data_IF_537921396372
#
_entry.id   IF_537921396372
#
_cell.length_a   1.000
_cell.length_b   1.000
_cell.length_c   1.000
_cell.angle_alpha   90.00
_cell.angle_beta   90.00
_cell.angle_gamma   90.00
#
_symmetry.space_group_name_H-M   'P 1'
#
loop_
_entity.id
_entity.type
_entity.pdbx_description
1 polymer ?
#
# COMPACT_ATOMS: atom_id res chain seq x y z
N UNK A 1 -26.74 -28.63 -5.98
CA UNK A 1 -25.44 -28.25 -4.63
C UNK A 1 -24.27 -27.88 -5.75
N UNK A 2 -23.88 -28.43 -7.12
CA UNK A 2 -22.75 -27.96 -7.55
C UNK A 2 -22.63 -26.53 -8.46
N UNK A 3 -23.48 -25.67 -8.45
CA UNK A 3 -23.92 -24.42 -9.69
C UNK A 3 -23.44 -23.22 -8.46
N UNK A 4 -24.20 -23.58 -6.98
CA UNK A 4 -24.07 -22.20 -6.08
C UNK A 4 -22.68 -22.38 -5.82
N UNK A 5 -22.13 -23.31 -5.18
CA UNK A 5 -20.81 -23.42 -5.30
C UNK A 5 -19.52 -22.85 -6.39
N UNK A 6 -19.77 -23.00 -7.37
CA UNK A 6 -19.24 -22.41 -8.33
C UNK A 6 -19.21 -21.14 -8.38
N UNK A 7 -20.48 -20.40 -8.50
CA UNK A 7 -21.08 -19.15 -8.87
C UNK A 7 -20.42 -17.76 -7.87
N UNK A 8 -20.52 -18.82 -6.33
CA UNK A 8 -19.78 -18.28 -5.22
C UNK A 8 -17.96 -17.85 -5.60
N UNK A 9 -17.50 -19.19 -6.09
CA UNK A 9 -15.89 -19.07 -6.46
C UNK A 9 -15.67 -18.11 -7.42
N UNK A 10 -16.42 -17.78 -8.75
CA UNK A 10 -16.56 -17.18 -9.94
C UNK A 10 -16.48 -15.33 -8.97
N UNK A 11 -17.40 -15.21 -8.20
CA UNK A 11 -17.42 -13.68 -7.44
C UNK A 11 -16.40 -13.62 -6.85
N UNK A 12 -15.72 -14.15 -5.72
CA UNK A 12 -14.77 -13.97 -4.83
C UNK A 12 -13.60 -14.22 -5.85
N UNK A 13 -13.45 -14.87 -6.94
CA UNK A 13 -12.23 -14.45 -7.58
C UNK A 13 -12.19 -13.32 -7.99
N UNK A 14 -13.66 -12.77 -8.80
CA UNK A 14 -14.13 -11.51 -9.19
C UNK A 14 -13.26 -10.31 -8.12
N UNK A 15 -13.89 -10.09 -7.06
CA UNK A 15 -13.36 -9.32 -6.16
C UNK A 15 -12.23 -9.69 -5.87
N UNK A 16 -11.55 -10.37 -5.55
CA UNK A 16 -10.02 -10.62 -5.13
C UNK A 16 -9.07 -9.75 -6.40
N UNK A 17 -9.58 -10.23 -7.55
CA UNK A 17 -8.59 -9.80 -8.44
C UNK A 17 -8.49 -7.78 -8.44
N UNK A 18 -10.32 -7.78 -8.47
CA UNK A 18 -10.52 -6.53 -8.40
C UNK A 18 -9.73 -5.67 -7.22
N UNK A 19 -9.51 -6.26 -6.18
CA UNK A 19 -9.09 -5.54 -5.12
C UNK A 19 -7.61 -5.27 -5.31
N UNK A 20 -7.21 -6.78 -5.56
CA UNK A 20 -5.66 -6.61 -5.86
C UNK A 20 -5.07 -5.60 -7.20
N UNK A 21 -5.98 -5.71 -8.09
CA UNK A 21 -5.79 -4.70 -9.01
C UNK A 21 -5.67 -3.01 -8.27
N UNK A 22 -6.51 -3.05 -7.43
CA UNK A 22 -6.68 -1.46 -6.88
C UNK A 22 -5.46 -1.32 -5.64
N UNK A 23 -4.98 -2.23 -5.08
CA UNK A 23 -3.68 -1.77 -4.05
C UNK A 23 -2.78 -2.23 -5.13
N UNK A 24 -2.55 -2.55 -6.20
CA UNK A 24 -1.31 -2.46 -7.09
C UNK A 24 -1.07 -1.35 -7.90
N UNK A 25 -2.53 -0.36 -8.15
CA UNK A 25 -2.43 0.82 -8.35
C UNK A 25 -2.19 1.97 -7.40
N UNK A 26 -2.22 1.90 -6.10
CA UNK A 26 -1.93 2.56 -5.16
C UNK A 26 -0.13 2.50 -5.07
N UNK A 27 0.19 1.04 -5.19
CA UNK A 27 1.64 1.06 -5.16
C UNK A 27 2.45 1.62 -6.20
N UNK A 28 1.75 1.70 -7.56
CA UNK A 28 2.28 2.56 -8.54
C UNK A 28 2.61 3.89 -8.05
N UNK A 29 1.34 4.25 -7.37
CA UNK A 29 1.62 5.92 -6.98
C UNK A 29 2.72 6.25 -6.07
N UNK A 30 3.03 5.01 -4.90
CA UNK A 30 3.87 4.87 -3.84
C UNK A 30 5.34 4.61 -4.40
N UNK A 31 5.68 4.42 -5.13
CA UNK A 31 6.94 4.24 -6.34
C UNK A 31 7.07 5.62 -7.54
N UNK A 32 5.88 6.35 -7.39
CA UNK A 32 6.08 7.20 -7.99
C UNK A 32 6.88 8.54 -6.82
N UNK A 33 6.12 8.19 -5.30
CA UNK A 33 6.72 9.08 -4.22
C UNK A 33 8.27 8.49 -4.26
N UNK A 34 8.21 7.47 -4.41
CA UNK A 34 10.20 6.88 -4.27
C UNK A 34 11.09 7.79 -5.27
N UNK A 35 10.59 7.13 -6.61
CA UNK A 35 10.92 8.40 -7.72
C UNK A 35 11.36 10.09 -7.40
N UNK A 36 9.91 10.33 -6.54
CA UNK A 36 10.05 11.73 -6.26
C UNK A 36 10.91 12.23 -5.57
N UNK A 37 10.82 11.22 -4.24
CA UNK A 37 12.46 11.94 -3.42
C UNK A 37 13.68 11.43 -4.03
N UNK A 38 13.95 10.33 -4.84
CA UNK A 38 15.22 10.27 -5.14
C UNK A 38 15.96 11.88 -6.07
N UNK A 39 14.57 12.28 -6.44
CA UNK A 39 15.09 13.21 -7.58
C UNK A 39 14.98 14.64 -6.81
N UNK A 40 14.23 14.38 -6.34
CA UNK A 40 14.78 16.08 -5.10
C UNK A 40 15.98 15.94 -4.35
N UNK A 41 16.45 14.96 -4.01
CA UNK A 41 17.20 14.86 -3.37
C UNK A 41 18.80 14.86 -4.31
N UNK A 42 18.41 14.36 -5.99
CA UNK A 42 19.17 14.47 -6.91
C UNK A 42 20.02 15.70 -6.85
N UNK A 43 18.45 16.79 -7.51
CA UNK A 43 18.17 18.49 -7.13
C UNK A 43 18.76 19.21 -6.25
N UNK A 44 19.00 18.54 -5.01
CA UNK A 44 19.52 19.18 -3.95
C UNK A 44 18.31 20.10 -3.56
N UNK A 45 17.33 19.95 -3.66
CA UNK A 45 15.59 20.52 -3.30
C UNK A 45 15.83 20.75 -2.03
N UNK A 46 15.28 21.79 -1.74
CA UNK A 46 15.79 21.62 0.60
C UNK A 46 14.60 20.34 0.89
N UNK A 47 15.08 19.58 1.84
CA UNK A 47 14.65 18.50 2.01
C UNK A 47 12.89 18.36 2.71
N UNK A 48 12.94 19.90 3.71
CA UNK A 48 11.52 20.19 3.84
C UNK A 48 10.35 20.07 2.90
N UNK A 49 11.05 20.42 2.09
CA UNK A 49 10.23 20.33 0.95
C UNK A 49 9.46 19.34 0.31
N UNK A 50 10.39 18.12 0.89
CA UNK A 50 10.39 16.61 0.40
C UNK A 50 9.68 15.91 0.83
N UNK A 51 9.81 16.49 2.23
CA UNK A 51 9.12 16.16 3.07
C UNK A 51 7.51 15.96 3.82
N UNK A 52 7.40 17.73 3.31
CA UNK A 52 6.42 17.68 3.65
C UNK A 52 5.01 17.36 2.49
N UNK A 53 5.81 16.96 1.22
CA UNK A 53 4.71 16.48 0.38
C UNK A 53 4.75 15.00 0.75
N UNK A 54 6.08 13.98 0.97
CA UNK A 54 5.62 12.65 1.60
C UNK A 54 5.08 12.47 2.57
N UNK A 55 4.86 13.30 3.90
CA UNK A 55 4.21 13.19 5.03
C UNK A 55 2.54 13.17 4.51
N UNK A 56 2.11 14.63 3.99
CA UNK A 56 0.75 14.79 3.03
C UNK A 56 0.27 13.15 2.47
N UNK A 57 1.20 12.79 1.66
CA UNK A 57 0.73 11.48 0.40
C UNK A 57 0.82 10.72 1.71
N UNK A 58 1.53 9.99 2.34
CA UNK A 58 0.99 9.45 3.84
C UNK A 58 0.04 9.39 4.54
N UNK A 59 -0.19 11.23 5.00
CA UNK A 59 -1.46 11.01 5.65
C UNK A 59 -2.68 10.56 4.84
N UNK A 60 -2.73 11.18 3.51
CA UNK A 60 -3.98 11.20 2.94
C UNK A 60 -4.23 9.67 1.98
N UNK A 61 -3.27 9.25 1.53
CA UNK A 61 -2.63 7.85 1.05
C UNK A 61 -2.65 6.56 1.33
N UNK A 62 -1.28 6.58 1.79
CA UNK A 62 -0.56 5.29 1.85
C UNK A 62 -0.67 4.47 3.71
N UNK A 63 -1.49 5.51 4.18
CA UNK A 63 -1.87 5.25 5.78
C UNK A 63 -3.24 4.57 4.99
N UNK A 64 -4.30 4.53 4.39
CA UNK A 64 -5.49 4.30 4.18
C UNK A 64 -5.14 2.61 3.85
N UNK A 65 -4.36 3.02 2.42
CA UNK A 65 -3.33 2.03 1.83
C UNK A 65 -3.09 0.62 3.26
N UNK A 66 -2.30 0.98 3.83
CA UNK A 66 -1.89 -0.36 4.50
C UNK A 66 -3.28 -0.65 5.88
N UNK A 67 -3.84 0.28 5.94
CA UNK A 67 -5.01 -0.49 6.81
C UNK A 67 -6.18 -1.55 5.81
N UNK A 68 -6.58 -1.11 4.78
CA UNK A 68 -6.74 -2.12 3.39
C UNK A 68 -6.17 -3.53 3.71
N UNK A 69 -4.36 -3.13 3.52
CA UNK A 69 -3.54 -4.92 3.36
C UNK A 69 -4.32 -5.20 4.60
N UNK A 70 -4.16 -4.54 5.77
CA UNK A 70 -4.28 -5.38 7.07
C UNK A 70 -5.57 -6.23 7.50
N UNK A 71 -6.39 -4.75 6.82
CA UNK A 71 -8.19 -5.54 6.72
C UNK A 71 -8.27 -7.02 5.78
N UNK A 72 -8.21 -6.87 5.10
CA UNK A 72 -8.27 -7.46 3.67
C UNK A 72 -7.75 -8.56 2.92
N UNK A 73 -6.10 -7.73 3.34
CA UNK A 73 -5.22 -8.86 2.42
C UNK A 73 -4.49 -9.93 3.52
N UNK A 74 -3.82 -9.44 5.05
CA UNK A 74 -3.14 -10.52 5.22
C UNK A 74 -3.97 -11.35 6.04
N UNK A 75 -5.09 -11.21 6.33
CA UNK A 75 -5.82 -12.40 6.95
C UNK A 75 -5.94 -13.68 5.57
N UNK A 76 -5.75 -13.22 4.70
CA UNK A 76 -6.06 -14.34 3.74
C UNK A 76 -5.29 -15.43 3.52
N UNK A 77 -3.44 -15.19 3.92
CA UNK A 77 -2.71 -15.47 4.35
C UNK A 77 -2.18 -16.14 6.16
N UNK A 78 -3.44 -15.61 6.74
CA UNK A 78 -2.80 -15.60 8.10
C UNK A 78 -1.70 -14.58 8.70
N UNK A 79 -2.38 -14.57 10.09
CA UNK A 79 -1.26 -13.26 10.61
C UNK A 79 -0.22 -14.14 11.05
N UNK A 80 -0.14 -15.11 11.56
CA UNK A 80 1.28 -15.84 11.49
C UNK A 80 2.18 -16.19 10.89
N UNK A 81 1.80 -15.72 9.47
CA UNK A 81 2.25 -15.68 7.95
C UNK A 81 3.51 -15.27 8.00
N UNK A 82 4.66 -15.39 7.77
CA UNK A 82 5.94 -14.68 7.85
C UNK A 82 6.40 -13.24 7.14
N UNK A 83 5.56 -13.24 5.80
CA UNK A 83 5.20 -12.54 4.50
C UNK A 83 4.51 -11.45 5.66
N UNK A 84 3.69 -11.19 6.09
CA UNK A 84 2.52 -10.66 6.90
C UNK A 84 3.13 -10.21 8.53
N UNK A 85 4.09 -10.87 8.80
CA UNK A 85 4.99 -9.96 10.04
C UNK A 85 5.85 -9.43 9.49
N UNK A 86 6.34 -9.53 8.01
CA UNK A 86 7.42 -8.93 7.21
C UNK A 86 6.76 -7.39 6.85
N UNK A 87 5.80 -7.27 6.48
CA UNK A 87 5.36 -6.46 5.90
C UNK A 87 4.40 -5.66 6.70
N UNK A 88 4.14 -6.24 8.16
CA UNK A 88 3.49 -4.74 9.55
C UNK A 88 4.66 -4.74 9.63
N UNK A 89 6.12 -5.31 9.88
CA UNK A 89 7.20 -4.39 10.59
C UNK A 89 7.47 -3.71 9.39
N UNK A 90 8.27 -3.16 8.27
CA UNK A 90 7.68 -2.38 7.37
C UNK A 90 6.86 -0.84 7.43
N UNK A 91 5.64 -1.74 7.48
CA UNK A 91 4.46 -0.39 7.79
C UNK A 91 4.70 0.12 9.26
N UNK A 92 5.37 -0.38 10.25
CA UNK A 92 5.40 0.46 11.28
C UNK A 92 6.93 1.30 11.68
N UNK A 93 7.92 0.76 10.24
CA UNK A 93 9.16 1.95 10.30
C UNK A 93 8.57 2.78 9.13
N UNK A 94 7.86 2.47 7.99
CA UNK A 94 7.69 3.64 7.15
C UNK A 94 6.49 4.85 8.01
N UNK A 95 5.69 4.27 8.76
CA UNK A 95 5.14 5.23 9.68
C UNK A 95 6.34 6.01 10.26
N UNK A 96 6.93 5.92 11.23
CA UNK A 96 7.69 6.65 11.83
C UNK A 96 8.78 7.12 11.10
N UNK A 97 9.22 7.23 10.07
CA UNK A 97 9.93 7.88 8.90
C UNK A 97 9.23 9.11 8.49
N UNK A 98 7.49 8.95 8.06
CA UNK A 98 6.69 9.78 7.93
C UNK A 98 6.63 10.58 9.12
N UNK A 99 6.33 9.94 10.14
CA UNK A 99 5.77 11.47 11.63
C UNK A 99 7.28 11.61 12.24
N UNK A 100 8.55 11.63 11.75
CA UNK A 100 9.55 11.58 12.63
C UNK A 100 9.95 13.35 11.82
N UNK A 101 10.29 14.24 12.73
CA UNK A 101 10.61 15.54 11.93
C UNK A 101 11.84 16.03 12.05
N UNK A 102 12.69 15.16 12.36
CA UNK A 102 14.21 15.45 12.95
C UNK A 102 14.90 14.07 11.85
N UNK A 103 16.19 14.56 11.35
CA UNK A 103 17.43 13.76 10.44
C UNK A 103 16.13 13.22 9.33
N UNK A 104 15.81 14.77 8.62
CA UNK A 104 14.83 14.51 7.69
C UNK A 104 15.55 13.78 6.04
N UNK A 105 17.08 14.52 6.17
CA UNK A 105 17.68 14.10 4.97
C UNK A 105 17.39 11.77 4.91
N UNK A 106 18.19 11.90 5.77
CA UNK A 106 18.11 10.41 6.10
C UNK A 106 16.62 9.58 6.06
N UNK A 107 15.90 10.42 6.82
CA UNK A 107 14.23 10.08 7.22
C UNK A 107 13.48 9.58 5.21
N UNK A 108 13.74 10.62 4.45
CA UNK A 108 13.74 10.28 3.16
C UNK A 108 14.64 9.15 2.41
N UNK A 109 15.83 9.23 2.43
CA UNK A 109 15.63 8.46 2.32
C UNK A 109 15.44 6.54 3.15
N UNK A 110 15.06 7.01 3.91
CA UNK A 110 15.07 5.39 4.61
C UNK A 110 13.17 5.08 4.03
N UNK A 111 12.43 6.32 3.46
CA UNK A 111 11.00 6.02 3.46
C UNK A 111 11.61 5.69 1.58
N UNK A 112 12.05 6.18 0.91
CA UNK A 112 12.32 5.68 -0.55
C UNK A 112 12.66 3.98 -0.79
N UNK A 113 13.69 3.68 0.45
CA UNK A 113 14.43 2.50 0.42
C UNK A 113 13.63 1.26 0.91
N UNK A 114 12.66 1.75 2.13
CA UNK A 114 11.62 0.98 2.82
C UNK A 114 10.52 0.59 2.19
N UNK A 115 10.03 1.72 1.48
CA UNK A 115 8.65 1.53 0.52
C UNK A 115 8.85 0.95 -0.55
N UNK A 116 9.66 0.87 -1.44
CA UNK A 116 10.42 -0.11 -2.33
C UNK A 116 10.20 -1.60 -2.10
N UNK A 117 11.04 -2.08 -0.84
CA UNK A 117 11.06 -3.25 -0.29
C UNK A 117 9.89 -3.69 0.03
N UNK A 118 8.80 -3.10 0.98
CA UNK A 118 7.39 -3.40 0.85
C UNK A 118 6.81 -3.30 -0.08
N UNK A 119 6.78 -2.88 -0.94
CA UNK A 119 5.54 -3.14 -2.33
C UNK A 119 6.65 -4.23 -3.18
N UNK A 120 7.75 -4.62 -3.00
CA UNK A 120 8.40 -5.73 -3.94
C UNK A 120 7.93 -6.86 -2.87
N UNK A 121 7.70 -6.61 -1.66
CA UNK A 121 7.23 -8.09 -0.48
C UNK A 121 5.71 -8.60 -1.13
N UNK A 122 5.07 -7.04 -1.23
CA UNK A 122 3.41 -7.19 -1.63
C UNK A 122 3.33 -8.12 -2.90
N UNK A 123 3.91 -7.03 -4.17
CA UNK A 123 3.84 -7.88 -5.64
C UNK A 123 4.24 -9.18 -6.06
N UNK A 124 4.66 -8.91 -5.69
CA UNK A 124 6.02 -10.36 -6.32
C UNK A 124 5.72 -11.78 -4.95
N UNK A 125 5.64 -11.96 -3.78
CA UNK A 125 5.42 -12.92 -2.36
C UNK A 125 3.97 -12.56 -1.99
N UNK A 126 3.57 -11.45 -1.50
CA UNK A 126 1.85 -11.73 -0.92
C UNK A 126 1.02 -11.61 -1.67
N UNK A 127 0.66 -11.14 -2.50
CA UNK A 127 -0.67 -10.72 -4.21
C UNK A 127 -0.16 -12.28 -4.84
N UNK A 128 1.00 -12.48 -5.42
CA UNK A 128 1.06 -13.99 -5.53
C UNK A 128 0.67 -15.23 -4.79
N UNK A 129 1.12 -15.43 -3.78
CA UNK A 129 0.93 -16.33 -2.83
C UNK A 129 -0.95 -16.65 -2.71
N UNK A 130 -1.73 -15.27 -2.88
CA UNK A 130 -2.60 -15.16 -2.61
C UNK A 130 -3.60 -15.79 -3.56
N UNK A 131 -3.14 -14.94 -4.71
CA UNK A 131 -3.95 -15.78 -6.28
C UNK A 131 -3.87 -17.33 -6.58
N UNK A 132 -2.53 -18.08 -5.86
CA UNK A 132 -2.16 -19.36 -5.87
C UNK A 132 -3.64 -19.84 -4.70
N UNK A 133 -3.96 -19.38 -3.51
CA UNK A 133 -4.68 -19.51 -2.40
C UNK A 133 -6.09 -18.86 -2.70
N UNK A 134 -6.55 -19.83 -3.90
CA UNK A 134 -8.50 -19.53 -4.25
C UNK A 134 -9.34 -20.14 -2.95
N UNK A 135 -9.55 -19.39 -1.89
CA UNK A 135 -10.71 -20.39 -1.21
C UNK A 135 -11.97 -20.45 -1.81
N UNK A 136 -12.54 -21.62 -1.93
CA UNK A 136 -13.52 -22.36 -2.10
C UNK A 136 -14.79 -21.52 -1.21
N UNK A 137 -14.50 -21.17 0.41
CA UNK A 137 -15.12 -21.56 0.80
C UNK A 137 -15.13 -20.19 1.72
N UNK A 138 -14.43 -18.78 1.54
CA UNK A 138 -14.41 -17.60 2.02
C UNK A 138 -15.04 -16.97 1.22
N UNK A 139 -15.75 -16.28 1.75
CA UNK A 139 -16.71 -14.60 1.07
C UNK A 139 -15.13 -13.44 0.61
N UNK A 140 -15.01 -13.77 -0.17
CA UNK A 140 -14.04 -12.06 -0.36
C UNK A 140 -15.20 -10.72 -0.24
N UNK A 141 -15.47 -10.33 0.63
CA UNK A 141 -16.41 -8.82 0.12
C UNK A 141 -16.72 -8.10 -0.95
N UNK A 142 -17.57 -7.98 -0.94
CA UNK A 142 -17.75 -6.74 -2.27
C UNK A 142 -17.13 -5.51 -2.39
N UNK A 143 -16.45 -5.68 -3.21
CA UNK A 143 -15.87 -4.03 -3.34
C UNK A 143 -16.38 -2.82 -3.42
N UNK A 144 -17.65 -3.28 -3.61
CA UNK A 144 -19.12 -1.99 -3.90
C UNK A 144 -19.07 -1.28 -2.76
N UNK A 145 -18.71 -1.71 -0.89
CA UNK A 145 -18.69 -1.00 0.13
C UNK A 145 -17.53 -0.43 0.55
N UNK A 146 -15.98 -0.78 -0.67
CA UNK A 146 -15.22 0.27 -0.50
C UNK A 146 -15.42 2.11 -0.93
N UNK A 147 -16.18 2.49 -0.09
CA UNK A 147 -15.91 4.33 -0.16
C UNK A 147 -15.15 4.76 0.63
N UNK A 148 -13.63 5.09 -0.76
CA UNK A 148 -12.28 5.41 0.14
C UNK A 148 -13.08 6.81 -0.10
N UNK A 149 -13.13 7.07 1.21
CA UNK A 149 -13.46 8.49 1.69
C UNK A 149 -11.86 9.29 1.93
N UNK A 150 -11.49 9.47 0.58
CA UNK A 150 -10.16 10.06 0.29
C UNK A 150 -10.36 11.33 1.20
N UNK A 151 -9.55 11.61 1.90
CA UNK A 151 -8.90 13.30 2.45
C UNK A 151 -8.86 14.11 0.91
N UNK A 152 -10.39 14.89 0.99
CA UNK A 152 -10.18 15.86 -0.02
C UNK A 152 -9.21 16.85 -0.24
N UNK A 153 -8.03 16.97 0.81
CA UNK A 153 -7.15 17.73 0.45
C UNK A 153 -6.45 18.15 -0.52
N UNK A 154 -6.69 18.84 -1.14
CA UNK A 154 -5.46 18.77 -2.57
C UNK A 154 -3.84 19.53 -2.22
N UNK A 155 -3.04 18.65 -2.69
CA UNK A 155 -1.59 19.23 -2.45
C UNK A 155 -1.74 20.25 -3.03
N UNK A 156 -1.17 21.86 -2.55
CA UNK A 156 -0.96 22.80 -3.37
C UNK A 156 0.05 23.35 -3.58
N UNK A 157 1.46 22.58 -3.55
CA UNK A 157 2.34 22.72 -4.26
C UNK A 157 2.15 22.36 -5.80
N UNK A 158 2.73 23.02 -6.28
CA UNK A 158 2.62 22.74 -8.03
C UNK A 158 3.60 22.09 -8.37
N UNK A 159 4.77 22.54 -7.73
CA UNK A 159 6.05 21.43 -8.10
C UNK A 159 6.06 20.33 -8.04
N UNK A 160 4.96 19.48 -7.39
CA UNK A 160 4.49 18.19 -7.74
C UNK A 160 2.92 17.33 -8.32
N UNK A 161 2.99 18.75 -9.63
CA UNK A 161 1.58 18.63 -10.23
C UNK A 161 2.74 18.39 -11.48
#
# INVERSE_FOLDING_TARGET
MNLEKKLIKEENLKNLETLLSSLHRDNQLSLELCRAIREGIRQKIVPERIKNYADWYYSNELALHFEIEKEYIFPLLGLENQLVKKSLTLHRRLKKHFTKNIEIEKSLSRIEEDLEILIRLEEKNIFTSIRNIVPSNQIILNLKDFSRELNNEEWNDFFWR
#
